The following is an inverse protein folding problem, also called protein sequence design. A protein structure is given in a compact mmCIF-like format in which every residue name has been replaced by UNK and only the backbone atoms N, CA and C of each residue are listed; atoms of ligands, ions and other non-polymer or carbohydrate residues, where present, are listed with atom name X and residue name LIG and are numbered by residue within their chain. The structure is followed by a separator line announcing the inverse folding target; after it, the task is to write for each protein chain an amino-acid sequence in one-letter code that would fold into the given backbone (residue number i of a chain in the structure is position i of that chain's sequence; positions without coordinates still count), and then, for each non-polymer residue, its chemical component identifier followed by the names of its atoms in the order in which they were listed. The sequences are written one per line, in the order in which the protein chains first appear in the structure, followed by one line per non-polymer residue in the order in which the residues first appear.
data_IF_737344758882
#
_entry.id   IF_737344758882
#
_cell.length_a   1.000
_cell.length_b   1.000
_cell.length_c   1.000
_cell.angle_alpha   90.00
_cell.angle_beta   90.00
_cell.angle_gamma   90.00
#
_symmetry.space_group_name_H-M   'P 1'
#
loop_
_entity.id
_entity.type
_entity.pdbx_description
1 polymer ?
#
# COMPACT_ATOMS: atom_id res chain seq x y z
N UNK A 1 -10.10 14.43 -47.32
CA UNK A 1 -9.15 14.52 -46.21
C UNK A 1 -7.58 13.84 -46.67
N UNK A 2 -7.78 12.66 -45.79
CA UNK A 2 -6.29 11.88 -45.61
C UNK A 2 -5.94 11.53 -46.70
N UNK A 3 -5.97 11.02 -47.90
CA UNK A 3 -5.53 10.99 -49.06
C UNK A 3 -5.19 12.14 -49.94
N UNK A 4 -5.62 13.22 -49.26
CA UNK A 4 -5.01 14.30 -50.23
C UNK A 4 -3.72 14.52 -49.20
N UNK A 5 -3.21 14.39 -48.45
CA UNK A 5 -2.64 14.36 -47.06
C UNK A 5 -1.22 13.61 -47.98
N UNK A 6 -1.27 12.63 -48.17
CA UNK A 6 -0.63 11.40 -48.66
C UNK A 6 0.02 12.07 -50.34
N UNK A 7 -0.63 12.75 -50.94
CA UNK A 7 -0.43 13.24 -51.96
C UNK A 7 0.46 14.32 -52.14
N UNK A 8 0.13 15.45 -51.31
CA UNK A 8 0.73 16.65 -50.78
C UNK A 8 2.47 15.62 -50.23
N UNK A 9 2.36 14.47 -49.33
CA UNK A 9 3.29 14.20 -48.66
C UNK A 9 4.59 13.86 -49.85
N UNK A 10 4.06 12.80 -51.02
CA UNK A 10 4.44 12.27 -52.25
C UNK A 10 5.11 13.18 -52.74
N UNK A 11 4.75 14.31 -53.12
CA UNK A 11 5.32 15.70 -53.70
C UNK A 11 6.28 16.46 -53.23
N UNK A 12 5.97 16.53 -51.55
CA UNK A 12 6.84 17.14 -50.38
C UNK A 12 8.24 16.40 -50.04
N UNK A 13 8.25 15.19 -50.37
CA UNK A 13 9.31 13.77 -50.11
C UNK A 13 10.07 13.38 -51.40
N UNK A 14 9.47 13.90 -52.59
CA UNK A 14 9.84 13.26 -54.07
C UNK A 14 9.60 11.96 -53.73
N UNK A 15 8.36 11.33 -53.46
CA UNK A 15 7.77 9.53 -53.39
C UNK A 15 7.12 9.44 -54.57
N UNK A 16 7.44 8.57 -55.12
CA UNK A 16 6.51 7.94 -56.19
C UNK A 16 4.84 7.81 -55.99
N UNK A 17 4.36 8.65 -56.74
CA UNK A 17 2.40 8.42 -56.14
C UNK A 17 2.00 6.94 -56.54
N UNK A 18 1.49 6.55 -55.11
CA UNK A 18 0.05 5.16 -55.93
C UNK A 18 -1.26 6.59 -56.12
N UNK A 19 -1.80 6.71 -57.29
CA UNK A 19 -3.23 7.19 -57.75
C UNK A 19 -4.18 6.42 -56.87
N UNK A 20 -4.31 7.21 -55.79
CA UNK A 20 -5.75 6.31 -55.00
C UNK A 20 -6.73 7.61 -56.22
N UNK A 21 -8.23 6.71 -56.66
CA UNK A 21 -9.21 7.06 -57.16
C UNK A 21 -9.60 8.60 -56.18
N UNK A 22 -9.51 9.54 -57.28
CA UNK A 22 -11.01 10.30 -56.61
C UNK A 22 -12.43 9.70 -55.89
N UNK A 23 -12.18 10.06 -54.36
CA UNK A 23 -13.09 9.66 -53.46
C UNK A 23 -14.40 11.04 -54.05
N UNK A 24 -15.95 10.50 -54.03
CA UNK A 24 -16.46 11.56 -54.97
C UNK A 24 -16.75 12.65 -53.00
N UNK A 25 -16.85 13.74 -53.79
CA UNK A 25 -16.48 14.75 -52.91
C UNK A 25 -17.47 15.34 -51.97
N UNK A 26 -18.16 14.80 -51.19
CA UNK A 26 -19.54 15.33 -50.17
C UNK A 26 -18.73 16.61 -49.50
N UNK A 27 -19.99 17.29 -49.13
CA UNK A 27 -19.66 18.88 -48.51
C UNK A 27 -19.56 18.10 -46.94
N UNK A 28 -19.77 16.94 -46.80
CA UNK A 28 -20.16 16.88 -45.01
C UNK A 28 -18.52 16.26 -44.95
N UNK A 29 -18.21 15.51 -46.31
CA UNK A 29 -16.50 14.80 -46.03
C UNK A 29 -15.43 15.82 -46.14
N UNK A 30 -15.70 17.10 -46.20
CA UNK A 30 -14.56 17.73 -46.42
C UNK A 30 -14.12 18.34 -44.94
N UNK A 31 -12.90 18.89 -44.67
CA UNK A 31 -12.17 19.52 -43.49
C UNK A 31 -12.93 20.95 -42.86
N UNK A 32 -12.94 21.21 -42.18
CA UNK A 32 -13.45 23.00 -41.84
C UNK A 32 -12.02 23.19 -41.07
N UNK A 33 -11.24 24.02 -42.13
CA UNK A 33 -10.47 25.39 -41.43
C UNK A 33 -11.03 26.87 -40.77
N UNK A 34 -10.59 26.20 -39.47
CA UNK A 34 -10.92 28.01 -38.86
C UNK A 34 -9.62 28.56 -38.56
N UNK A 35 -9.94 30.08 -38.82
CA UNK A 35 -8.00 30.73 -38.77
C UNK A 35 -8.61 31.62 -37.49
N UNK A 36 -7.96 31.10 -36.24
CA UNK A 36 -8.25 31.56 -35.24
C UNK A 36 -6.89 31.29 -34.04
N UNK A 37 -6.90 31.90 -33.00
CA UNK A 37 -6.22 31.93 -32.04
C UNK A 37 -6.98 30.49 -31.24
N UNK A 38 -6.25 30.03 -30.62
CA UNK A 38 -6.67 28.52 -29.84
C UNK A 38 -7.26 29.12 -28.15
N UNK A 39 -7.07 30.43 -28.01
CA UNK A 39 -8.07 31.18 -27.13
C UNK A 39 -9.55 31.04 -27.35
N UNK A 40 -9.75 31.35 -28.92
CA UNK A 40 -10.95 31.18 -29.07
C UNK A 40 -11.94 30.10 -29.33
N UNK A 41 -11.57 29.32 -29.27
CA UNK A 41 -11.52 27.91 -28.65
C UNK A 41 -13.07 27.37 -27.80
N UNK A 42 -12.51 28.32 -26.60
CA UNK A 42 -13.44 27.77 -25.56
C UNK A 42 -14.85 28.43 -25.82
N UNK A 43 -14.63 30.11 -26.08
CA UNK A 43 -16.21 30.43 -26.56
C UNK A 43 -16.34 30.15 -27.98
N UNK A 44 -16.27 29.54 -28.95
CA UNK A 44 -16.94 29.03 -30.01
C UNK A 44 -17.10 27.77 -29.20
N UNK A 45 -17.08 26.73 -28.98
CA UNK A 45 -16.82 25.24 -28.39
C UNK A 45 -17.98 25.35 -27.62
N UNK A 46 -17.82 25.87 -26.15
CA UNK A 46 -18.71 25.77 -25.03
C UNK A 46 -18.37 24.92 -24.27
N UNK A 47 -18.92 23.84 -24.86
CA UNK A 47 -18.50 22.49 -24.49
C UNK A 47 -18.11 21.34 -25.20
N UNK A 48 -17.58 20.16 -25.42
CA UNK A 48 -17.46 19.02 -26.17
C UNK A 48 -18.53 18.06 -26.33
N UNK A 49 -19.27 17.60 -26.84
CA UNK A 49 -19.58 16.17 -26.88
C UNK A 49 -19.00 14.64 -26.61
N UNK A 50 -19.60 13.67 -26.39
CA UNK A 50 -19.20 12.68 -26.35
C UNK A 50 -18.10 11.74 -27.38
N UNK A 51 -18.46 11.99 -28.53
CA UNK A 51 -17.60 11.72 -29.62
C UNK A 51 -16.68 12.64 -30.10
N UNK A 52 -16.39 13.66 -29.12
CA UNK A 52 -15.47 14.78 -29.91
C UNK A 52 -14.10 14.63 -29.24
N UNK A 53 -13.10 14.92 -29.66
CA UNK A 53 -11.93 14.94 -28.99
C UNK A 53 -10.71 16.11 -29.65
N UNK A 54 -10.04 17.15 -28.86
CA UNK A 54 -9.35 17.71 -29.18
C UNK A 54 -7.96 17.23 -29.50
N UNK A 55 -7.13 17.04 -30.46
CA UNK A 55 -5.88 16.75 -30.41
C UNK A 55 -5.17 18.07 -30.54
N UNK A 56 -3.98 17.63 -30.00
CA UNK A 56 -2.36 18.70 -29.78
C UNK A 56 -1.29 18.00 -30.04
N UNK A 57 -0.30 18.64 -29.86
CA UNK A 57 1.37 18.40 -30.65
C UNK A 57 1.58 17.79 -28.85
N UNK A 58 2.01 18.24 -28.37
CA UNK A 58 2.45 18.40 -27.17
C UNK A 58 1.56 18.61 -25.68
N UNK A 59 2.40 17.57 -24.51
CA UNK A 59 1.75 17.57 -23.14
C UNK A 59 1.98 19.08 -22.33
N UNK A 60 1.94 20.02 -22.81
CA UNK A 60 2.24 21.38 -22.56
C UNK A 60 0.89 22.11 -23.39
N UNK A 61 0.50 21.63 -24.23
CA UNK A 61 -0.60 22.15 -25.19
C UNK A 61 -1.57 21.88 -24.59
N UNK A 62 -1.77 20.29 -24.24
CA UNK A 62 -2.51 19.30 -23.35
C UNK A 62 -3.20 19.70 -22.48
N UNK A 63 -1.88 20.03 -21.69
CA UNK A 63 -2.45 20.78 -20.30
C UNK A 63 -2.53 22.10 -20.34
N UNK A 64 -2.28 23.15 -20.56
CA UNK A 64 -2.86 25.03 -21.59
C UNK A 64 -3.98 24.59 -21.91
N UNK A 65 -4.80 23.59 -22.91
CA UNK A 65 -5.81 23.63 -23.14
C UNK A 65 -7.25 22.91 -22.23
N UNK A 66 -6.47 22.04 -21.54
CA UNK A 66 -7.23 21.05 -20.89
C UNK A 66 -7.91 22.26 -19.35
N UNK A 67 -6.60 23.27 -18.68
CA UNK A 67 -7.02 24.28 -18.12
C UNK A 67 -7.93 25.30 -18.26
N UNK A 68 -7.96 25.79 -19.65
CA UNK A 68 -8.84 26.79 -20.51
C UNK A 68 -10.49 26.11 -20.42
N UNK A 69 -10.63 24.88 -20.77
CA UNK A 69 -11.70 24.11 -21.70
C UNK A 69 -12.17 23.46 -20.26
N UNK A 70 -11.54 23.27 -19.21
CA UNK A 70 -11.72 22.45 -18.20
C UNK A 70 -12.86 20.54 -18.97
N UNK A 71 -11.81 20.66 -19.72
CA UNK A 71 -11.90 18.86 -20.38
C UNK A 71 -10.83 17.95 -20.49
N UNK A 72 -11.40 16.44 -20.07
CA UNK A 72 -10.35 15.11 -20.28
C UNK A 72 -10.08 14.90 -21.44
N UNK A 73 -10.85 15.28 -22.64
CA UNK A 73 -11.10 14.65 -23.70
C UNK A 73 -10.09 15.25 -24.70
N UNK A 74 -8.61 15.75 -24.53
CA UNK A 74 -8.01 16.30 -25.09
C UNK A 74 -6.69 14.88 -25.12
N UNK A 75 -6.52 15.56 -26.09
CA UNK A 75 -5.11 14.24 -26.05
C UNK A 75 -3.79 14.50 -27.16
N UNK A 76 -2.95 13.93 -26.75
CA UNK A 76 -1.62 14.11 -27.98
C UNK A 76 -1.94 13.11 -29.50
N UNK A 77 -1.08 13.55 -30.26
CA UNK A 77 -1.43 12.39 -31.25
C UNK A 77 -0.60 11.55 -30.99
N UNK A 78 0.10 10.90 -30.39
CA UNK A 78 0.72 10.07 -29.71
C UNK A 78 -0.45 8.95 -28.57
N UNK A 79 -1.06 9.47 -28.00
CA UNK A 79 -1.84 9.15 -27.41
C UNK A 79 -3.65 8.63 -28.08
N UNK A 80 -3.75 10.03 -29.10
CA UNK A 80 -5.14 9.19 -29.64
C UNK A 80 -4.68 8.30 -30.79
N UNK A 81 -3.28 7.81 -30.89
CA UNK A 81 -3.16 6.76 -31.98
C UNK A 81 -4.00 5.03 -31.55
N UNK A 82 -4.76 4.84 -32.36
CA UNK A 82 -5.62 3.66 -32.19
C UNK A 82 -7.20 3.86 -31.75
N UNK A 83 -7.54 4.80 -31.43
CA UNK A 83 -8.96 6.16 -30.89
C UNK A 83 -9.25 6.53 -32.53
N UNK A 84 -10.47 6.46 -32.28
CA UNK A 84 -11.37 7.38 -33.04
C UNK A 84 -12.40 8.23 -32.66
N UNK A 85 -12.73 8.96 -32.93
CA UNK A 85 -14.01 10.20 -32.36
C UNK A 85 -14.55 10.47 -34.28
N UNK A 86 -15.83 11.04 -33.45
CA UNK A 86 -16.57 11.52 -34.42
C UNK A 86 -16.41 12.53 -35.09
N UNK A 87 -16.18 13.33 -34.23
CA UNK A 87 -15.47 15.36 -34.11
C UNK A 87 -13.81 15.22 -33.63
N UNK A 88 -12.78 15.61 -34.53
CA UNK A 88 -11.62 16.04 -34.13
C UNK A 88 -11.62 17.40 -34.27
N UNK A 89 -11.05 17.93 -33.03
CA UNK A 89 -10.32 19.20 -33.34
C UNK A 89 -8.87 19.36 -33.01
N UNK A 90 -8.35 19.70 -34.54
CA UNK A 90 -6.84 19.61 -35.00
C UNK A 90 -6.29 20.99 -34.41
N UNK A 91 -5.45 21.20 -33.27
CA UNK A 91 -5.10 22.74 -32.56
C UNK A 91 -3.87 22.77 -32.98
N UNK A 92 -2.90 24.02 -33.88
CA UNK A 92 -2.38 24.55 -34.32
C UNK A 92 -0.67 23.21 -34.35
N UNK A 93 -1.20 22.72 -35.60
CA UNK A 93 -0.28 21.54 -35.73
C UNK A 93 1.09 21.68 -35.99
N UNK A 94 1.20 22.89 -37.03
CA UNK A 94 2.26 23.44 -37.34
C UNK A 94 3.50 24.63 -36.80
N UNK A 95 2.53 24.68 -35.59
CA UNK A 95 3.68 25.74 -34.70
C UNK A 95 4.96 25.21 -34.59
N UNK A 96 4.85 23.93 -34.50
CA UNK A 96 6.00 22.92 -34.13
C UNK A 96 6.86 23.17 -35.23
N UNK A 97 8.16 23.04 -35.57
CA UNK A 97 9.08 22.85 -36.43
C UNK A 97 8.68 23.97 -37.78
N UNK A 98 8.05 24.71 -37.11
CA UNK A 98 7.53 26.04 -38.76
C UNK A 98 8.65 26.09 -39.77
N UNK A 99 10.27 26.22 -39.05
CA UNK A 99 11.11 26.39 -40.93
C UNK A 99 11.13 24.96 -41.14
N UNK A 100 10.64 23.94 -40.69
CA UNK A 100 10.76 22.48 -41.94
C UNK A 100 9.36 22.65 -42.81
N UNK A 101 8.54 22.90 -42.10
CA UNK A 101 7.46 23.16 -42.82
C UNK A 101 7.23 24.36 -43.92
N UNK A 102 8.06 25.50 -43.48
CA UNK A 102 8.27 26.69 -44.35
C UNK A 102 9.15 26.22 -45.58
N UNK A 103 10.07 25.43 -45.55
CA UNK A 103 11.54 25.08 -46.19
C UNK A 103 10.54 24.29 -47.56
N UNK A 104 10.02 23.02 -47.11
CA UNK A 104 9.19 22.48 -47.64
C UNK A 104 7.89 22.96 -48.69
N UNK A 105 7.47 23.87 -48.40
CA UNK A 105 5.98 24.16 -48.71
C UNK A 105 6.97 25.13 -49.74
N UNK A 106 7.74 25.97 -49.44
CA UNK A 106 8.41 27.34 -50.38
C UNK A 106 8.82 26.73 -51.70
N UNK A 107 9.75 25.80 -51.51
CA UNK A 107 10.40 25.38 -52.56
C UNK A 107 9.04 23.79 -53.29
N UNK A 108 8.06 23.90 -52.53
CA UNK A 108 7.00 23.00 -53.26
C UNK A 108 7.35 21.22 -53.06
N UNK A 109 8.59 21.18 -52.80
CA UNK A 109 9.25 19.71 -52.47
C UNK A 109 10.89 19.84 -52.09
N UNK A 110 11.61 18.99 -51.53
CA UNK A 110 12.74 18.69 -51.16
C UNK A 110 13.12 18.27 -52.47
N UNK A 111 14.69 19.56 -52.38
CA UNK A 111 15.19 19.44 -53.68
C UNK A 111 16.45 18.35 -52.81
N UNK A 112 16.30 17.20 -53.85
CA UNK A 112 17.80 16.32 -53.54
C UNK A 112 18.71 17.14 -53.93
N UNK A 113 20.09 16.08 -52.70
CA UNK A 113 21.47 17.20 -53.00
C UNK A 113 21.72 18.21 -52.70
N UNK A 114 20.22 18.39 -51.83
CA UNK A 114 20.66 20.09 -50.64
C UNK A 114 20.85 19.56 -49.30
N UNK A 115 21.91 20.25 -48.51
CA UNK A 115 22.38 19.37 -47.09
C UNK A 115 21.11 20.15 -46.67
N UNK A 116 20.92 21.44 -46.53
CA UNK A 116 19.61 21.73 -45.55
C UNK A 116 18.50 20.50 -45.66
N UNK A 117 17.60 20.35 -46.53
CA UNK A 117 16.74 19.41 -46.93
C UNK A 117 16.79 18.36 -46.68
N UNK A 118 18.24 17.48 -47.00
CA UNK A 118 18.71 16.25 -46.49
C UNK A 118 18.77 15.95 -44.98
N UNK A 119 19.25 16.74 -44.58
CA UNK A 119 19.37 17.33 -42.89
C UNK A 119 17.44 17.04 -42.11
N UNK A 120 16.56 17.52 -42.79
CA UNK A 120 15.54 17.81 -42.26
C UNK A 120 14.26 17.18 -42.74
N UNK A 121 14.71 16.66 -43.77
CA UNK A 121 13.93 15.24 -44.42
C UNK A 121 13.61 14.09 -43.13
N UNK A 122 13.90 13.36 -42.50
CA UNK A 122 13.44 12.62 -41.90
C UNK A 122 12.30 13.16 -40.68
N UNK A 123 12.67 14.75 -40.15
CA UNK A 123 11.60 15.13 -39.26
C UNK A 123 10.35 15.25 -40.46
N UNK A 124 10.66 16.52 -41.27
CA UNK A 124 9.18 16.13 -42.51
C UNK A 124 8.41 14.98 -42.60
N UNK A 125 9.45 13.90 -42.64
CA UNK A 125 8.25 12.76 -43.05
C UNK A 125 7.68 11.77 -41.58
N UNK A 126 8.37 12.34 -40.45
CA UNK A 126 7.56 12.33 -39.16
C UNK A 126 6.47 13.00 -39.03
N UNK A 127 6.46 14.28 -39.01
CA UNK A 127 5.58 15.47 -39.25
C UNK A 127 4.14 15.08 -39.97
N UNK A 128 4.53 14.79 -41.30
CA UNK A 128 3.24 14.42 -42.02
C UNK A 128 2.64 13.24 -42.16
N UNK A 129 3.39 12.16 -40.97
CA UNK A 129 3.21 11.29 -40.43
C UNK A 129 1.70 11.51 -39.71
N UNK A 130 2.59 12.28 -38.13
CA UNK A 130 1.72 12.40 -37.22
C UNK A 130 0.63 13.12 -38.00
N UNK A 131 0.59 14.50 -39.04
CA UNK A 131 -0.50 15.21 -39.54
C UNK A 131 -1.54 13.83 -40.19
N UNK A 132 -1.20 12.67 -40.61
CA UNK A 132 -1.93 11.83 -41.45
C UNK A 132 -3.08 10.58 -40.14
N UNK A 133 -1.69 10.80 -39.13
CA UNK A 133 -2.49 9.93 -37.69
C UNK A 133 -3.32 11.01 -37.61
N UNK A 134 -3.94 12.29 -37.15
CA UNK A 134 -4.36 12.93 -36.38
C UNK A 134 -5.66 13.47 -36.90
N UNK A 135 -5.50 13.40 -38.27
CA UNK A 135 -6.88 13.17 -39.52
C UNK A 135 -7.67 12.31 -39.49
N UNK A 136 -6.90 11.16 -39.54
CA UNK A 136 -7.33 9.64 -39.22
C UNK A 136 -8.38 9.03 -38.45
N UNK A 137 -8.47 10.17 -37.21
CA UNK A 137 -8.84 10.02 -35.92
C UNK A 137 -10.67 10.29 -36.00
N UNK A 138 -10.89 11.32 -37.14
CA UNK A 138 -11.80 12.05 -37.30
C UNK A 138 -12.68 10.97 -38.18
N UNK A 139 -13.81 10.13 -37.69
CA UNK A 139 -14.93 8.93 -38.27
C UNK A 139 -15.60 10.40 -38.85
N UNK A 140 -16.35 11.03 -38.81
CA UNK A 140 -17.15 11.93 -39.32
C UNK A 140 -16.79 13.61 -39.85
N UNK A 141 -16.70 14.47 -38.80
CA UNK A 141 -16.36 15.52 -38.90
C UNK A 141 -14.70 16.39 -38.27
N UNK A 142 -13.39 16.48 -39.22
CA UNK A 142 -12.46 17.43 -38.64
C UNK A 142 -12.23 18.89 -38.93
N UNK A 143 -12.52 19.55 -37.82
CA UNK A 143 -12.09 20.88 -37.74
C UNK A 143 -10.47 20.74 -37.73
N UNK A 144 -10.04 22.05 -37.99
CA UNK A 144 -8.88 22.74 -38.38
C UNK A 144 -8.80 23.97 -37.48
N UNK A 145 -7.85 23.97 -36.73
CA UNK A 145 -8.00 25.10 -35.70
C UNK A 145 -6.57 25.87 -36.29
N UNK A 146 -6.07 26.74 -36.56
CA UNK A 146 -4.64 26.96 -37.25
C UNK A 146 -4.71 28.32 -36.93
N UNK A 147 -4.03 29.14 -36.20
CA UNK A 147 -3.62 30.72 -36.00
C UNK A 147 -2.89 30.88 -37.75
N UNK A 148 -3.66 31.20 -38.82
CA UNK A 148 -2.77 31.46 -40.02
C UNK A 148 -2.56 33.08 -39.66
N UNK A 149 -0.70 33.41 -39.66
CA UNK A 149 -0.70 34.89 -39.57
C UNK A 149 -1.08 35.74 -40.75
N UNK A 150 -1.71 37.01 -40.82
CA UNK A 150 -2.37 37.34 -42.19
C UNK A 150 -1.09 38.20 -43.19
N UNK A 151 -0.14 37.69 -42.65
CA UNK A 151 0.98 38.11 -43.51
C UNK A 151 1.67 36.58 -43.94
N UNK A 152 1.38 35.21 -43.81
CA UNK A 152 1.55 34.53 -44.19
C UNK A 152 1.09 34.70 -45.47
N UNK A 153 2.24 34.16 -46.48
CA UNK A 153 2.03 33.79 -48.14
C UNK A 153 1.01 32.97 -47.99
N UNK A 154 -0.27 32.34 -49.03
CA UNK A 154 -0.83 31.67 -48.89
C UNK A 154 0.00 30.45 -49.38
N UNK A 155 0.59 30.56 -50.17
CA UNK A 155 1.92 28.90 -50.66
C UNK A 155 2.60 28.37 -49.47
N UNK A 156 3.13 29.30 -48.54
CA UNK A 156 3.73 28.70 -46.78
C UNK A 156 2.45 28.16 -46.98
N UNK A 157 1.41 28.00 -46.74
CA UNK A 157 0.23 27.44 -45.89
C UNK A 157 -0.13 25.65 -46.43
N UNK A 158 0.34 25.11 -45.70
CA UNK A 158 -0.31 23.41 -45.81
C UNK A 158 -1.59 23.06 -46.46
N UNK A 159 -2.80 24.08 -46.01
CA UNK A 159 -3.76 24.62 -46.10
C UNK A 159 -3.89 24.62 -47.54
N UNK A 160 -3.53 25.54 -47.92
CA UNK A 160 -3.67 26.09 -49.48
C UNK A 160 -2.75 25.56 -50.66
N UNK A 161 -2.23 24.35 -50.28
CA UNK A 161 -1.43 23.51 -51.39
C UNK A 161 -3.09 23.18 -52.29
N UNK A 162 -2.73 23.05 -53.43
CA UNK A 162 -3.62 22.99 -54.88
C UNK A 162 -3.79 21.15 -54.53
N UNK A 163 -3.89 20.12 -53.79
CA UNK A 163 -4.02 19.01 -53.51
C UNK A 163 -5.30 19.15 -52.31
N UNK A 164 -4.99 19.84 -50.97
CA UNK A 164 -5.93 19.99 -50.10
C UNK A 164 -6.82 21.17 -50.46
N UNK A 165 -6.50 22.42 -51.15
CA UNK A 165 -7.51 23.46 -51.17
C UNK A 165 -9.14 23.27 -51.52
N UNK A 166 -9.56 22.12 -52.10
CA UNK A 166 -10.67 21.67 -52.77
C UNK A 166 -11.28 20.62 -51.63
N UNK A 167 -10.81 20.39 -50.56
CA UNK A 167 -11.33 19.24 -49.70
C UNK A 167 -11.85 20.53 -48.36
N UNK A 168 -11.49 21.43 -48.53
CA UNK A 168 -11.69 22.36 -47.12
C UNK A 168 -12.69 23.50 -47.10
N UNK A 169 -12.72 23.92 -46.60
CA UNK A 169 -14.05 24.93 -46.25
C UNK A 169 -13.59 26.09 -45.12
N UNK A 170 -13.63 27.47 -45.43
CA UNK A 170 -13.00 27.85 -44.56
C UNK A 170 -13.97 28.05 -43.60
N UNK A 171 -14.29 28.30 -42.07
CA UNK A 171 -15.34 28.85 -41.58
C UNK A 171 -15.09 29.58 -39.90
N UNK A 172 -15.91 30.33 -40.13
CA UNK A 172 -15.63 31.37 -38.92
C UNK A 172 -15.54 30.11 -37.30
N UNK A 173 -14.83 30.56 -36.31
CA UNK A 173 -14.77 30.49 -35.43
C UNK A 173 -16.13 30.47 -34.52
N UNK A 174 -16.97 31.66 -34.55
CA UNK A 174 -18.08 31.81 -33.98
C UNK A 174 -19.43 30.73 -34.59
N UNK A 175 -18.97 30.06 -35.96
CA UNK A 175 -19.83 29.39 -36.21
C UNK A 175 -20.17 28.19 -36.20
N UNK A 176 -18.78 28.01 -35.22
CA UNK A 176 -18.24 26.07 -34.86
C UNK A 176 -19.41 25.17 -34.37
N UNK A 177 -19.90 26.31 -33.45
CA UNK A 177 -20.57 25.50 -31.90
C UNK A 177 -22.29 25.49 -33.00
N UNK A 178 -22.65 26.30 -33.90
CA UNK A 178 -23.52 26.17 -34.63
C UNK A 178 -23.80 25.14 -35.94
N UNK A 179 -22.48 24.68 -36.31
CA UNK A 179 -22.70 23.47 -37.36
C UNK A 179 -22.48 21.78 -36.49
N UNK A 180 -22.15 22.13 -35.25
CA UNK A 180 -21.71 20.88 -34.63
C UNK A 180 -23.18 20.17 -34.55
N UNK A 181 -23.36 18.90 -35.75
CA UNK A 181 -24.78 18.41 -35.19
C UNK A 181 -24.57 17.72 -33.66
N UNK A 182 -25.70 18.12 -33.12
CA UNK A 182 -25.85 17.79 -31.43
C UNK A 182 -26.08 16.04 -31.81
N UNK A 183 -24.46 15.73 -30.92
CA UNK A 183 -23.93 14.52 -31.19
C UNK A 183 -25.03 13.67 -30.32
N UNK A 184 -25.95 12.13 -30.68
CA UNK A 184 -26.45 11.53 -29.62
C UNK A 184 -25.40 10.75 -29.48
N UNK A 185 -24.33 11.41 -28.73
CA UNK A 185 -23.07 10.50 -28.28
C UNK A 185 -23.68 10.40 -26.73
N UNK A 186 -23.64 8.73 -26.61
CA UNK A 186 -23.77 8.31 -25.15
C UNK A 186 -22.48 8.29 -24.34
N UNK A 187 -22.83 9.60 -23.55
CA UNK A 187 -21.66 9.84 -22.83
C UNK A 187 -21.43 8.18 -21.40
N UNK A 188 -22.34 7.46 -21.57
CA UNK A 188 -22.14 6.50 -20.38
C UNK A 188 -21.41 5.03 -21.22
N UNK A 189 -22.32 5.26 -22.83
CA UNK A 189 -21.21 4.24 -23.92
C UNK A 189 -19.44 4.74 -24.13
N UNK A 190 -19.12 6.09 -24.28
CA UNK A 190 -18.23 6.64 -24.14
C UNK A 190 -16.91 6.46 -22.64
N UNK A 191 -17.47 6.76 -21.61
CA UNK A 191 -17.07 6.48 -20.69
C UNK A 191 -16.71 4.74 -20.34
N UNK A 192 -17.25 4.40 -20.81
CA UNK A 192 -17.36 2.55 -20.55
C UNK A 192 -16.28 2.05 -21.44
N UNK A 193 -16.12 2.78 -22.63
CA UNK A 193 -15.24 2.26 -23.76
C UNK A 193 -13.63 3.39 -23.12
N UNK A 194 -13.84 4.03 -22.51
CA UNK A 194 -12.59 4.70 -21.79
C UNK A 194 -12.09 4.18 -20.66
N UNK A 195 -12.79 3.54 -19.72
CA UNK A 195 -12.77 2.57 -18.72
C UNK A 195 -12.21 1.55 -18.66
N UNK A 196 -12.57 0.81 -20.17
CA UNK A 196 -11.67 -0.28 -20.23
C UNK A 196 -10.35 -0.28 -21.12
N UNK A 197 -10.56 0.95 -21.49
CA UNK A 197 -9.43 1.23 -22.06
C UNK A 197 -8.13 1.91 -20.93
N UNK A 198 -8.55 1.72 -19.80
CA UNK A 198 -7.50 2.86 -18.43
C UNK A 198 -7.38 4.14 -18.72
N UNK A 199 -8.18 4.73 -19.19
CA UNK A 199 -8.43 5.95 -19.41
C UNK A 199 -9.53 6.30 -18.39
N UNK A 200 -8.81 6.82 -17.06
CA UNK A 200 -10.03 6.70 -16.36
C UNK A 200 -10.22 8.05 -15.97
N UNK A 201 -9.32 8.81 -16.39
CA UNK A 201 -9.72 10.69 -16.55
C UNK A 201 -10.84 10.49 -17.44
N UNK A 202 -10.85 10.46 -18.39
CA UNK A 202 -11.91 10.82 -19.28
C UNK A 202 -13.15 9.60 -19.16
N UNK A 203 -12.78 8.51 -18.66
CA UNK A 203 -14.20 7.90 -18.24
C UNK A 203 -15.20 7.92 -17.33
N UNK A 204 -13.91 9.23 -16.08
CA UNK A 204 -14.39 9.79 -15.03
C UNK A 204 -15.27 11.43 -15.87
N UNK A 205 -14.89 12.03 -16.78
CA UNK A 205 -15.55 12.85 -17.04
C UNK A 205 -16.75 12.88 -18.06
N UNK A 206 -16.77 11.49 -18.74
CA UNK A 206 -17.84 10.69 -19.18
C UNK A 206 -18.74 10.63 -18.35
N UNK A 207 -18.69 9.78 -17.42
CA UNK A 207 -19.79 9.01 -16.40
C UNK A 207 -20.40 10.86 -15.67
N UNK A 208 -19.35 11.70 -14.97
CA UNK A 208 -19.97 12.85 -14.59
C UNK A 208 -21.15 13.31 -15.75
N UNK A 209 -20.90 13.36 -17.01
CA UNK A 209 -21.56 14.22 -17.72
C UNK A 209 -23.07 13.44 -18.30
N UNK A 210 -22.83 12.16 -18.14
CA UNK A 210 -23.97 11.04 -18.24
C UNK A 210 -24.86 10.84 -17.04
N UNK A 211 -24.41 11.61 -15.74
CA UNK A 211 -24.90 11.36 -14.55
C UNK A 211 -25.26 10.08 -13.79
N UNK A 212 -23.78 9.05 -14.36
CA UNK A 212 -23.99 7.98 -14.08
C UNK A 212 -22.63 7.90 -12.70
N UNK A 213 -23.16 8.28 -11.50
CA UNK A 213 -22.61 8.08 -10.53
C UNK A 213 -21.14 7.35 -9.62
N UNK A 214 -22.17 5.96 -9.87
CA UNK A 214 -21.53 4.37 -9.53
C UNK A 214 -20.24 4.55 -10.33
N UNK A 215 -20.76 4.53 -11.46
CA UNK A 215 -18.97 4.81 -12.60
C UNK A 215 -18.22 5.58 -12.63
N UNK A 216 -18.46 6.70 -12.22
CA UNK A 216 -18.11 7.75 -12.02
C UNK A 216 -17.07 7.60 -10.53
N UNK A 217 -17.76 7.07 -9.89
CA UNK A 217 -16.94 6.38 -8.50
C UNK A 217 -16.05 5.32 -8.97
N UNK A 218 -16.54 4.50 -9.39
CA UNK A 218 -15.41 2.93 -9.93
C UNK A 218 -14.56 3.27 -10.53
N UNK A 219 -14.48 4.84 -11.90
CA UNK A 219 -13.72 5.55 -12.45
C UNK A 219 -12.23 6.02 -11.45
N UNK A 220 -12.93 6.89 -10.88
CA UNK A 220 -11.86 7.45 -10.07
C UNK A 220 -11.57 6.56 -8.92
N UNK A 221 -12.03 5.60 -8.37
CA UNK A 221 -11.17 4.79 -7.56
C UNK A 221 -10.13 3.87 -8.26
N UNK A 222 -10.45 3.31 -9.38
CA UNK A 222 -9.66 2.81 -10.11
C UNK A 222 -8.27 3.97 -10.90
N UNK A 223 -8.63 5.11 -11.07
CA UNK A 223 -7.57 6.71 -11.23
C UNK A 223 -6.69 6.58 -10.02
N UNK A 224 -7.24 6.51 -8.74
CA UNK A 224 -6.33 6.55 -7.80
C UNK A 224 -5.55 5.61 -7.43
N UNK A 225 -6.09 4.17 -7.79
CA UNK A 225 -5.11 3.51 -7.45
C UNK A 225 -4.18 3.09 -8.53
N UNK A 226 -3.95 4.03 -10.03
CA UNK A 226 -3.29 3.88 -11.00
C UNK A 226 -1.67 4.93 -10.40
N UNK A 227 -2.39 6.38 -9.79
CA UNK A 227 -1.62 6.98 -8.99
C UNK A 227 -1.10 6.56 -7.81
N UNK A 228 -1.32 5.51 -7.05
CA UNK A 228 -0.77 4.48 -5.99
C UNK A 228 -1.32 5.12 -4.86
N UNK A 229 -2.35 5.67 -5.06
CA UNK A 229 -2.94 6.15 -3.87
C UNK A 229 -3.74 5.10 -2.96
N UNK A 230 -3.50 3.81 -2.50
CA UNK A 230 -4.12 2.73 -2.63
C UNK A 230 -4.85 3.27 -1.56
N UNK A 231 -4.75 4.01 -0.55
CA UNK A 231 -5.84 3.76 0.81
C UNK A 231 -7.34 4.29 0.51
N UNK A 232 -6.81 5.87 -0.32
CA UNK A 232 -8.38 6.36 -0.57
C UNK A 232 -9.23 6.04 -2.28
N UNK A 233 -8.09 5.25 -2.50
CA UNK A 233 -8.96 3.92 -3.56
C UNK A 233 -9.17 2.84 -3.14
N UNK A 234 -9.07 2.47 -1.83
CA UNK A 234 -10.07 1.28 -1.08
C UNK A 234 -11.15 1.62 -0.16
N UNK A 235 -10.70 2.90 0.35
CA UNK A 235 -12.12 3.23 0.71
C UNK A 235 -13.58 3.63 -0.08
N UNK A 236 -13.23 4.50 -1.21
CA UNK A 236 -14.19 4.62 -2.53
C UNK A 236 -14.99 3.49 -2.76
N UNK A 237 -13.95 2.02 -3.08
CA UNK A 237 -14.25 1.17 -3.38
C UNK A 237 -14.96 -0.08 -2.20
N UNK A 238 -14.60 0.15 -1.17
CA UNK A 238 -15.43 -0.03 0.01
C UNK A 238 -16.96 0.90 0.30
N UNK A 239 -16.89 2.04 -0.12
CA UNK A 239 -17.95 3.05 -0.25
C UNK A 239 -19.33 2.14 -1.58
N UNK A 240 -18.74 2.18 -2.59
CA UNK A 240 -19.05 1.00 -3.42
C UNK A 240 -19.58 -0.47 -3.65
N UNK A 241 -19.02 -0.53 -2.49
CA UNK A 241 -19.54 -2.43 -1.96
C UNK A 241 -18.58 -3.49 -2.71
N UNK A 242 -17.67 -3.03 -3.38
CA UNK A 242 -16.87 -3.71 -4.26
C UNK A 242 -15.43 -4.81 -3.55
N UNK A 243 -16.14 -4.68 -2.34
CA UNK A 243 -15.19 -5.56 -1.38
C UNK A 243 -14.07 -6.31 -1.40
N UNK A 244 -14.06 -6.94 -2.54
CA UNK A 244 -12.90 -8.23 -3.04
C UNK A 244 -11.84 -7.26 -3.94
N UNK A 245 -12.51 -5.85 -4.38
CA UNK A 245 -11.23 -5.22 -5.05
C UNK A 245 -10.24 -4.00 -3.78
N UNK A 246 -11.50 -3.26 -2.89
CA UNK A 246 -10.86 -2.85 -1.68
C UNK A 246 -9.91 -3.35 -0.62
N UNK A 247 -10.42 -5.07 -0.75
CA UNK A 247 -9.27 -5.58 0.20
C UNK A 247 -8.05 -6.09 -0.47
N UNK A 248 -7.70 -6.33 -1.59
CA UNK A 248 -6.68 -6.41 -2.27
C UNK A 248 -5.77 -5.31 -2.23
N UNK A 249 -6.61 -3.52 -2.31
CA UNK A 249 -6.04 -2.56 -1.91
C UNK A 249 -5.69 -2.50 -0.62
N UNK A 250 -5.98 -3.01 0.43
CA UNK A 250 -5.58 -2.73 1.91
C UNK A 250 -4.44 -3.51 2.27
N UNK A 251 -4.63 -5.33 1.73
CA UNK A 251 -3.69 -5.83 1.62
C UNK A 251 -2.21 -5.75 1.23
N UNK A 252 -2.08 -4.80 -0.11
CA UNK A 252 -0.97 -4.05 -0.60
C UNK A 252 -0.45 -3.23 0.29
N UNK A 253 -1.23 -2.50 0.80
CA UNK A 253 -0.48 -1.75 2.17
C UNK A 253 -0.80 -2.18 3.26
N UNK A 254 -0.85 -3.55 3.55
CA UNK A 254 -0.41 -4.26 4.71
C UNK A 254 -1.00 -3.80 5.91
N UNK A 255 -2.37 -3.22 5.23
CA UNK A 255 -3.53 -2.96 6.35
C UNK A 255 -4.74 -4.37 6.57
N UNK A 256 -4.27 -5.38 7.04
CA UNK A 256 -4.26 -6.48 7.19
C UNK A 256 -5.97 -6.94 7.76
N UNK A 257 -6.31 -5.72 8.68
CA UNK A 257 -7.38 -5.57 9.53
C UNK A 257 -8.61 -5.10 8.67
N UNK A 258 -7.82 -4.00 7.88
CA UNK A 258 -9.14 -3.78 7.04
C UNK A 258 -9.45 -4.25 5.91
N UNK A 259 -8.08 -5.19 5.30
CA UNK A 259 -8.45 -6.23 4.39
C UNK A 259 -9.02 -7.36 4.51
N UNK A 260 -8.84 -8.18 5.89
CA UNK A 260 -9.97 -8.91 6.58
C UNK A 260 -11.41 -8.73 6.65
N UNK A 261 -11.69 -7.43 6.84
CA UNK A 261 -13.25 -6.61 7.19
C UNK A 261 -14.05 -6.90 5.50
N UNK A 262 -13.12 -6.32 4.86
CA UNK A 262 -13.34 -6.42 3.44
C UNK A 262 -13.63 -7.69 2.47
N UNK A 263 -12.20 -8.60 2.97
CA UNK A 263 -13.19 -9.92 2.64
C UNK A 263 -14.01 -10.73 3.15
N UNK A 264 -14.67 -10.57 4.33
CA UNK A 264 -15.46 -11.12 5.23
C UNK A 264 -16.84 -10.57 4.61
N UNK A 265 -17.04 -9.26 3.92
CA UNK A 265 -17.82 -8.48 3.69
C UNK A 265 -18.36 -9.19 2.20
N UNK A 266 -17.13 -9.28 1.67
CA UNK A 266 -17.08 -9.84 0.20
C UNK A 266 -17.53 -11.33 0.26
N UNK A 267 -18.11 -11.95 1.05
CA UNK A 267 -18.23 -13.47 1.55
C UNK A 267 -16.96 -14.38 1.59
N UNK A 268 -15.80 -14.00 1.20
CA UNK A 268 -14.52 -15.12 0.96
C UNK A 268 -13.97 -15.39 2.83
N UNK A 269 -14.37 -15.82 2.69
CA UNK A 269 -13.94 -16.38 4.33
C UNK A 269 -12.51 -16.74 4.59
N UNK A 270 -12.11 -17.43 3.48
CA UNK A 270 -10.73 -18.13 3.74
C UNK A 270 -9.69 -17.19 3.65
N UNK A 271 -9.83 -15.93 2.79
CA UNK A 271 -9.20 -14.81 2.17
C UNK A 271 -9.19 -13.88 3.82
N UNK A 272 -10.59 -13.95 4.17
CA UNK A 272 -10.75 -13.12 5.19
C UNK A 272 -9.70 -13.59 6.78
N UNK A 273 -9.72 -14.84 6.99
CA UNK A 273 -9.29 -16.02 7.95
C UNK A 273 -7.75 -15.26 8.28
N UNK A 274 -7.07 -15.88 6.50
CA UNK A 274 -5.70 -15.50 6.46
C UNK A 274 -5.19 -14.13 6.78
N UNK A 275 -6.28 -13.16 6.41
CA UNK A 275 -6.19 -11.60 6.74
C UNK A 275 -5.96 -11.51 8.03
N UNK A 276 -6.79 -12.05 8.92
CA UNK A 276 -7.06 -11.95 10.20
C UNK A 276 -6.20 -12.16 10.80
N UNK A 277 -5.33 -13.42 10.26
CA UNK A 277 -4.24 -14.03 11.41
C UNK A 277 -2.46 -13.18 10.83
N UNK A 278 -2.93 -12.77 9.85
CA UNK A 278 -1.77 -11.87 10.00
C UNK A 278 -1.77 -10.38 10.46
N UNK A 279 -2.98 -10.25 10.50
CA UNK A 279 -3.07 -8.78 11.59
C UNK A 279 -3.32 -9.16 13.08
N UNK A 280 -2.87 -10.54 13.18
CA UNK A 280 -3.12 -10.77 14.76
C UNK A 280 -4.50 -11.07 15.44
N UNK A 281 -5.79 -10.96 14.78
CA UNK A 281 -6.97 -10.73 15.30
C UNK A 281 -7.42 -12.43 15.36
N UNK A 282 -6.74 -12.77 16.23
CA UNK A 282 -6.89 -14.79 16.00
C UNK A 282 -8.72 -14.71 16.42
N UNK A 283 -9.51 -14.07 17.12
CA UNK A 283 -10.70 -14.15 17.75
C UNK A 283 -11.73 -13.84 16.25
N UNK A 284 -11.44 -13.22 15.13
CA UNK A 284 -12.11 -12.52 14.18
C UNK A 284 -11.48 -13.78 13.44
N UNK A 285 -10.34 -14.74 12.55
CA UNK A 285 -9.69 -15.60 12.62
C UNK A 285 -10.66 -17.22 12.93
N UNK A 286 -10.14 -17.51 14.32
CA UNK A 286 -11.02 -18.33 14.50
C UNK A 286 -12.90 -18.78 13.70
N UNK A 287 -13.37 -17.37 14.02
CA UNK A 287 -14.80 -17.58 13.62
C UNK A 287 -14.91 -17.61 11.71
N UNK A 288 -14.21 -16.99 11.48
CA UNK A 288 -14.09 -17.18 9.72
C UNK A 288 -13.59 -19.46 9.59
N UNK A 289 -12.59 -19.42 10.30
CA UNK A 289 -11.94 -20.54 10.23
C UNK A 289 -12.95 -22.05 10.64
N UNK A 290 -14.25 -21.77 11.37
CA UNK A 290 -15.10 -22.87 12.56
C UNK A 290 -16.25 -22.17 10.85
N UNK A 291 -16.39 -21.42 10.71
CA UNK A 291 -17.35 -21.17 9.32
C UNK A 291 -17.11 -22.05 7.99
N UNK A 292 -15.55 -22.15 7.85
CA UNK A 292 -15.13 -23.07 6.54
C UNK A 292 -14.82 -24.40 6.73
N UNK A 293 -15.81 -24.88 7.74
CA UNK A 293 -15.35 -26.66 8.39
C UNK A 293 -13.57 -26.45 8.60
N UNK A 294 -12.92 -25.74 8.53
CA UNK A 294 -11.45 -25.86 8.85
C UNK A 294 -11.08 -26.38 10.38
N UNK A 295 -11.35 -26.94 10.86
CA UNK A 295 -11.21 -27.43 12.17
C UNK A 295 -10.03 -27.52 12.76
N UNK A 296 -8.67 -27.50 11.51
CA UNK A 296 -7.13 -27.47 12.09
C UNK A 296 -6.87 -26.26 12.77
N UNK A 297 -7.64 -24.98 10.90
CA UNK A 297 -6.81 -23.81 11.30
C UNK A 297 -7.37 -22.96 12.85
N UNK A 298 -9.34 -23.48 12.63
CA UNK A 298 -9.79 -22.42 13.74
C UNK A 298 -9.06 -23.17 15.35
N UNK A 299 -9.14 -24.15 15.64
CA UNK A 299 -8.21 -24.75 16.84
C UNK A 299 -7.07 -23.93 16.99
N UNK A 300 -5.76 -23.90 15.79
CA UNK A 300 -4.65 -22.86 15.65
C UNK A 300 -5.14 -21.57 16.09
N UNK A 301 -5.93 -21.03 15.77
CA UNK A 301 -6.68 -19.42 16.06
C UNK A 301 -7.05 -19.53 17.50
N UNK A 302 -7.86 -20.62 18.09
CA UNK A 302 -8.58 -20.63 19.79
C UNK A 302 -7.12 -20.46 20.34
N UNK A 303 -5.86 -21.46 20.05
CA UNK A 303 -4.72 -21.21 21.08
C UNK A 303 -4.18 -20.16 20.98
N UNK A 304 -4.29 -19.68 19.92
CA UNK A 304 -3.50 -18.13 20.10
C UNK A 304 -4.42 -16.96 20.25
N UNK A 305 -5.34 -16.71 20.64
CA UNK A 305 -6.22 -16.42 21.51
C UNK A 305 -6.34 -16.75 22.54
N UNK A 306 -5.54 -17.84 23.39
CA UNK A 306 -5.26 -17.96 24.49
C UNK A 306 -3.95 -17.69 24.93
N UNK A 307 -3.20 -17.81 24.25
CA UNK A 307 -1.58 -17.13 24.32
C UNK A 307 -2.09 -15.60 24.49
N UNK A 308 -2.49 -14.86 23.91
CA UNK A 308 -3.07 -12.83 23.93
C UNK A 308 -3.46 -12.93 25.17
N UNK A 309 -4.19 -13.88 25.41
CA UNK A 309 -5.01 -13.85 26.69
C UNK A 309 -3.73 -14.06 28.04
N UNK A 310 -3.16 -14.65 28.01
CA UNK A 310 -1.77 -14.96 28.84
C UNK A 310 -2.02 -16.74 29.68
N UNK A 311 -3.18 -17.05 29.00
CA UNK A 311 -3.77 -18.86 29.33
C UNK A 311 -2.82 -19.82 28.67
N UNK A 312 -1.44 -19.48 29.32
CA UNK A 312 -0.54 -20.41 28.81
C UNK A 312 -0.94 -21.86 28.83
N UNK A 313 -1.27 -22.10 30.28
CA UNK A 313 -1.72 -23.57 30.48
C UNK A 313 -2.57 -23.91 29.71
N UNK A 314 -3.77 -23.62 29.13
CA UNK A 314 -4.92 -24.08 28.37
C UNK A 314 -4.30 -24.23 27.39
N UNK A 315 -3.69 -23.13 26.46
CA UNK A 315 -2.66 -23.21 25.03
C UNK A 315 -1.84 -24.07 25.02
N UNK A 316 -1.24 -24.26 26.29
CA UNK A 316 -0.21 -25.63 26.14
C UNK A 316 -1.00 -26.85 26.02
N UNK A 317 -2.11 -27.01 26.55
CA UNK A 317 -2.93 -28.52 26.88
C UNK A 317 -3.63 -28.66 24.81
N UNK A 318 -4.09 -27.29 24.33
CA UNK A 318 -4.14 -26.90 23.05
C UNK A 318 -3.23 -27.53 21.78
N UNK A 319 -2.26 -27.04 22.24
CA UNK A 319 -0.97 -27.19 21.61
C UNK A 319 -0.74 -28.72 21.52
N UNK A 320 -0.71 -29.69 22.71
CA UNK A 320 -0.54 -30.82 22.75
C UNK A 320 -1.42 -31.60 22.43
N UNK A 321 -2.43 -31.45 22.03
CA UNK A 321 -4.09 -32.18 21.27
C UNK A 321 -3.45 -32.25 19.71
N UNK A 322 -3.16 -30.73 19.29
CA UNK A 322 -2.53 -30.80 18.00
C UNK A 322 -1.16 -31.26 17.78
N UNK A 323 -0.55 -31.48 18.69
CA UNK A 323 0.84 -32.47 18.42
C UNK A 323 2.05 -31.53 18.43
N UNK A 324 1.88 -29.71 18.23
CA UNK A 324 2.80 -29.57 18.34
C UNK A 324 3.76 -29.28 19.55
N UNK A 325 4.75 -29.99 19.39
CA UNK A 325 5.11 -30.14 21.13
C UNK A 325 6.22 -28.60 20.87
N UNK A 326 6.70 -28.16 19.97
CA UNK A 326 7.36 -27.30 20.12
C UNK A 326 6.92 -25.62 20.80
N UNK A 327 5.53 -25.43 20.23
CA UNK A 327 4.64 -24.33 20.69
C UNK A 327 3.83 -24.39 21.64
N UNK A 328 3.63 -26.39 22.41
CA UNK A 328 3.63 -26.46 23.84
C UNK A 328 4.34 -25.46 24.58
N UNK A 329 6.04 -26.52 24.47
CA UNK A 329 7.60 -25.83 25.26
C UNK A 329 7.13 -23.99 25.11
N UNK A 330 6.59 -23.53 24.31
CA UNK A 330 6.70 -22.63 24.65
C UNK A 330 6.11 -21.63 24.97
N UNK A 331 4.74 -22.12 25.16
CA UNK A 331 3.65 -21.50 26.05
C UNK A 331 3.84 -21.91 27.37
N UNK A 332 4.66 -23.21 27.45
CA UNK A 332 5.04 -23.25 29.06
C UNK A 332 5.82 -22.29 29.74
N UNK A 333 7.41 -22.37 28.82
CA UNK A 333 8.48 -20.93 28.85
C UNK A 333 7.57 -19.56 29.08
N UNK A 334 6.20 -19.10 28.04
CA UNK A 334 6.00 -18.16 28.61
C UNK A 334 5.40 -18.26 29.70
N UNK A 335 4.30 -18.90 30.33
CA UNK A 335 3.89 -19.12 31.50
C UNK A 335 5.38 -19.24 32.91
N UNK A 336 6.46 -20.04 32.72
CA UNK A 336 7.03 -19.09 33.75
C UNK A 336 7.43 -17.95 33.92
N UNK A 337 7.85 -17.60 32.90
CA UNK A 337 8.41 -16.14 32.49
C UNK A 337 6.70 -15.02 33.26
N UNK A 338 5.83 -15.36 33.03
CA UNK A 338 4.66 -14.81 33.82
C UNK A 338 4.18 -14.90 34.95
N UNK A 339 4.73 -16.27 36.15
CA UNK A 339 5.08 -16.12 37.09
C UNK A 339 6.44 -15.25 37.38
N UNK A 340 7.07 -15.28 36.55
CA UNK A 340 9.04 -14.57 37.70
C UNK A 340 8.12 -13.30 37.62
N UNK A 341 7.50 -12.61 36.84
CA UNK A 341 6.61 -11.20 36.53
C UNK A 341 6.03 -10.62 37.70
N UNK A 342 5.40 -11.98 38.17
CA UNK A 342 4.50 -11.69 39.51
C UNK A 342 4.85 -11.98 40.40
N UNK A 343 6.43 -12.22 40.42
CA UNK A 343 7.32 -12.36 41.82
C UNK A 343 7.00 -14.02 42.62
N UNK A 344 6.15 -14.59 42.11
CA UNK A 344 5.66 -16.19 42.65
C UNK A 344 7.26 -17.15 41.93
N UNK A 345 8.42 -16.96 42.46
CA UNK A 345 9.72 -17.95 42.27
C UNK A 345 9.68 -18.47 42.36
N UNK A 346 8.70 -19.43 43.53
CA UNK A 346 8.94 -20.54 43.64
C UNK A 346 7.87 -21.80 42.54
N UNK A 347 6.65 -21.23 42.57
CA UNK A 347 5.90 -21.41 41.09
C UNK A 347 6.72 -21.71 39.58
N UNK A 348 7.46 -20.62 39.48
CA UNK A 348 7.98 -20.42 38.23
C UNK A 348 9.50 -21.62 38.69
N UNK A 349 10.32 -21.93 39.29
CA UNK A 349 11.07 -22.82 39.56
C UNK A 349 10.79 -24.05 39.22
N UNK A 350 9.09 -24.37 39.49
CA UNK A 350 8.89 -26.21 39.33
C UNK A 350 8.97 -26.04 37.68
N UNK A 351 7.84 -24.94 37.15
CA UNK A 351 7.72 -25.13 35.86
C UNK A 351 8.88 -24.99 34.87
N UNK A 352 10.17 -24.40 35.20
CA UNK A 352 11.65 -24.50 34.66
C UNK A 352 11.85 -25.94 34.82
N UNK A 353 11.63 -26.48 35.80
CA UNK A 353 12.26 -27.41 36.33
C UNK A 353 11.32 -28.33 34.97
N UNK A 354 10.41 -28.48 35.22
CA UNK A 354 10.04 -29.49 34.44
C UNK A 354 10.35 -29.55 32.72
N UNK A 355 10.75 -28.38 32.47
CA UNK A 355 11.10 -27.78 30.89
C UNK A 355 12.59 -28.36 30.99
N UNK A 356 13.43 -28.93 32.14
CA UNK A 356 14.56 -28.98 31.88
C UNK A 356 15.74 -27.82 32.23
N UNK A 357 15.02 -26.40 32.04
CA UNK A 357 15.80 -25.20 31.81
C UNK A 357 16.26 -25.08 33.19
N UNK A 358 17.87 -25.78 33.66
CA UNK A 358 17.94 -25.82 35.09
C UNK A 358 18.96 -24.54 35.70
N UNK A 359 19.23 -24.13 34.47
CA UNK A 359 19.89 -22.12 34.96
C UNK A 359 18.76 -21.48 34.94
N UNK A 360 17.51 -21.38 34.05
CA UNK A 360 16.58 -20.82 35.01
C UNK A 360 15.62 -21.15 36.07
N UNK A 361 15.32 -22.63 36.17
CA UNK A 361 15.47 -22.86 37.66
C UNK A 361 16.03 -22.53 38.94
N UNK A 362 17.15 -22.54 38.65
CA UNK A 362 18.37 -21.98 39.13
C UNK A 362 18.25 -20.32 40.12
N UNK A 363 18.22 -19.43 39.18
CA UNK A 363 17.98 -18.46 39.16
C UNK A 363 16.26 -17.71 40.11
N UNK A 364 15.41 -18.60 39.81
CA UNK A 364 13.77 -18.82 40.08
C UNK A 364 14.46 -18.98 41.79
N UNK A 365 15.34 -20.21 42.11
CA UNK A 365 14.90 -20.97 43.23
C UNK A 365 15.69 -19.62 44.13
N UNK A 366 16.97 -19.14 43.24
CA UNK A 366 18.03 -17.99 44.24
C UNK A 366 17.04 -17.01 44.63
N UNK A 367 16.09 -16.42 43.51
CA UNK A 367 15.05 -14.85 44.47
C UNK A 367 13.71 -15.70 44.93
N UNK A 368 13.58 -16.70 44.79
CA UNK A 368 12.58 -17.06 45.66
C UNK A 368 12.72 -16.94 47.16
N UNK A 369 14.41 -17.57 47.01
CA UNK A 369 15.00 -17.86 49.16
C UNK A 369 15.28 -16.30 49.74
N UNK A 370 15.70 -15.19 48.57
CA UNK A 370 15.87 -13.74 48.98
C UNK A 370 14.62 -13.55 49.33
N UNK A 371 13.47 -13.82 48.75
CA UNK A 371 12.25 -13.02 48.65
C UNK A 371 11.65 -13.83 50.46
N UNK A 372 12.21 -14.92 50.33
CA UNK A 372 11.77 -15.41 51.40
C UNK A 372 12.35 -14.52 53.20
N UNK A 373 13.23 -14.86 52.55
CA UNK A 373 14.58 -13.88 53.42
C UNK A 373 14.37 -12.75 54.31
N UNK A 374 13.98 -11.96 53.19
CA UNK A 374 13.30 -10.32 53.53
C UNK A 374 11.84 -10.31 53.98
N UNK A 375 11.32 -11.10 53.51
CA UNK A 375 10.16 -11.65 54.31
C UNK A 375 9.85 -12.28 55.47
N UNK A 376 10.76 -12.66 56.40
CA UNK A 376 11.68 -13.27 57.51
C UNK A 376 10.86 -15.14 57.49
N UNK A 377 10.80 -15.55 56.47
CA UNK A 377 10.52 -16.79 56.15
C UNK A 377 12.07 -17.67 56.32
N UNK A 378 12.56 -17.53 56.83
CA UNK A 378 14.13 -17.96 57.13
C UNK A 378 14.01 -19.38 57.06
N UNK A 379 13.53 -20.44 57.54
CA UNK A 379 13.63 -21.35 57.62
C UNK A 379 13.46 -22.15 55.70
N UNK A 380 12.43 -21.35 55.21
CA UNK A 380 12.34 -21.84 54.15
C UNK A 380 13.48 -21.31 52.91
N UNK A 381 14.26 -20.47 53.32
CA UNK A 381 15.33 -19.68 52.66
C UNK A 381 16.38 -20.53 52.48
N UNK A 382 16.67 -21.05 54.24
CA UNK A 382 18.17 -22.27 54.59
C UNK A 382 17.24 -23.55 53.50
N UNK A 383 16.21 -24.01 53.37
CA UNK A 383 15.96 -25.09 52.50
C UNK A 383 16.18 -24.98 50.84
N UNK A 384 15.87 -23.71 50.78
CA UNK A 384 16.04 -23.17 48.83
C UNK A 384 17.79 -23.12 48.26
N UNK A 385 18.20 -22.20 49.62
CA UNK A 385 19.76 -22.29 49.60
C UNK A 385 20.34 -23.88 49.15
N UNK A 386 20.25 -24.32 50.40
CA UNK A 386 20.49 -25.72 50.62
C UNK A 386 20.33 -26.52 49.52
N UNK A 387 19.55 -26.53 48.78
CA UNK A 387 18.68 -27.36 47.53
C UNK A 387 19.78 -26.95 46.66
N UNK A 388 20.14 -25.50 46.35
CA UNK A 388 20.88 -24.55 45.59
C UNK A 388 22.49 -25.29 45.89
N UNK A 389 22.90 -26.13 46.91
CA UNK A 389 23.86 -26.32 47.31
C UNK A 389 25.12 -25.11 47.16
N UNK A 390 24.23 -24.16 47.83
CA UNK A 390 24.78 -23.08 48.32
C UNK A 390 24.81 -22.94 49.85
N UNK A 391 25.60 -24.16 50.29
CA UNK A 391 25.95 -24.15 52.00
C UNK A 391 25.87 -23.08 53.01
N UNK A 392 26.80 -22.30 52.34
CA UNK A 392 27.30 -20.77 52.93
C UNK A 392 26.03 -20.02 53.34
N UNK A 393 25.70 -19.58 51.99
CA UNK A 393 24.76 -19.06 52.02
C UNK A 393 23.29 -19.23 53.17
N UNK A 394 23.39 -20.54 53.20
CA UNK A 394 22.44 -21.11 54.17
C UNK A 394 22.69 -21.34 55.18
N UNK A 395 24.07 -21.27 55.53
CA UNK A 395 24.87 -20.79 57.00
C UNK A 395 24.75 -19.59 57.48
N UNK A 396 24.91 -18.19 56.30
CA UNK A 396 24.63 -17.26 56.95
C UNK A 396 23.55 -16.38 57.18
N UNK A 397 22.33 -17.20 56.43
CA UNK A 397 20.54 -16.90 56.58
C UNK A 397 20.73 -17.72 57.93
N UNK A 398 20.59 -18.82 58.43
CA UNK A 398 20.71 -19.53 59.71
C UNK A 398 21.25 -18.83 60.98
N UNK A 399 22.77 -17.82 60.86
CA UNK A 399 23.01 -17.15 61.63
C UNK A 399 21.97 -15.64 62.19
N UNK A 400 21.70 -15.19 60.96
CA UNK A 400 20.46 -14.00 60.67
C UNK A 400 19.32 -14.94 61.27
N UNK A 401 19.08 -15.53 61.26
CA UNK A 401 17.71 -16.36 62.05
C UNK A 401 17.81 -16.32 63.56
N UNK A 402 19.21 -17.07 63.58
CA UNK A 402 19.47 -17.22 65.47
C UNK A 402 19.24 -15.41 65.95
N UNK A 403 19.89 -14.69 65.40
CA UNK A 403 20.18 -13.19 65.83
C UNK A 403 18.93 -12.51 66.02
N UNK A 404 18.17 -12.91 65.40
CA UNK A 404 16.51 -12.52 65.39
C UNK A 404 15.68 -12.89 66.26
N UNK A 405 16.01 -14.80 66.38
CA UNK A 405 15.31 -15.24 67.55
C UNK A 405 16.14 -14.79 69.11
N UNK A 406 17.19 -14.29 69.03
CA UNK A 406 17.55 -14.15 70.22
C UNK A 406 17.38 -12.39 70.69
N UNK A 407 16.72 -11.59 69.77
CA UNK A 407 16.26 -10.41 70.19
C UNK A 407 14.69 -10.53 70.24
N UNK A 408 14.51 -11.63 69.86
CA UNK A 408 12.45 -11.96 70.12
C UNK A 408 12.80 -12.89 71.62
N UNK A 409 13.88 -13.18 72.13
CA UNK A 409 13.22 -13.60 73.58
C UNK A 409 13.53 -15.37 73.08
N UNK A 410 13.48 -15.73 72.40
CA UNK A 410 13.17 -17.18 71.96
C UNK A 410 14.60 -17.86 71.73
N UNK A 411 15.91 -18.10 73.04
CA UNK A 411 16.76 -18.26 73.27
C UNK A 411 16.98 -20.36 72.92
N UNK A 412 16.35 -20.81 72.91
CA UNK A 412 16.64 -22.58 72.35
C UNK A 412 16.22 -22.00 70.99
N UNK A 413 15.11 -21.71 70.57
CA UNK A 413 15.36 -21.51 69.02
C UNK A 413 16.07 -21.13 68.61
N UNK A 414 17.08 -19.91 68.94
CA UNK A 414 17.99 -19.31 68.57
C UNK A 414 19.29 -19.83 68.20
N UNK A 415 19.67 -20.87 69.28
CA UNK A 415 20.65 -22.18 69.53
C UNK A 415 20.35 -23.43 68.38
N UNK A 416 19.01 -23.61 68.29
CA UNK A 416 18.82 -24.54 67.13
C UNK A 416 19.50 -24.14 65.53
N UNK A 417 18.88 -22.85 65.59
CA UNK A 417 19.49 -22.25 64.53
C UNK A 417 20.91 -22.12 63.98
N UNK A 418 22.01 -21.87 64.93
CA UNK A 418 22.68 -21.90 65.35
C UNK A 418 23.81 -23.29 65.00
N UNK A 419 23.25 -23.93 65.58
CA UNK A 419 23.82 -25.23 65.59
C UNK A 419 23.40 -26.19 63.99
N UNK A 420 22.14 -25.83 63.56
CA UNK A 420 22.15 -25.77 62.14
C UNK A 420 23.08 -25.01 60.83
N UNK A 421 23.37 -23.66 61.28
CA UNK A 421 24.32 -22.75 60.60
C UNK A 421 25.60 -23.89 60.45
N UNK A 422 26.03 -24.08 61.61
CA UNK A 422 27.03 -25.21 62.20
C UNK A 422 27.51 -26.61 60.81
N UNK A 423 26.28 -26.80 61.06
CA UNK A 423 26.02 -28.19 60.37
C UNK A 423 25.99 -28.06 59.25
N UNK A 424 26.07 -26.80 58.39
CA UNK A 424 25.49 -26.37 56.53
C UNK A 424 26.97 -26.17 56.44
N UNK A 425 27.73 -25.02 57.23
CA UNK A 425 29.15 -25.26 56.72
C UNK A 425 30.31 -24.93 58.18
N UNK A 426 30.86 -25.94 58.32
CA UNK A 426 31.90 -26.01 59.62
C UNK A 426 32.85 -24.92 59.50
N UNK A 427 32.91 -24.62 58.26
CA UNK A 427 34.42 -23.31 58.07
C UNK A 427 33.84 -22.11 58.16
N UNK A 428 32.31 -21.63 58.13
CA UNK A 428 32.28 -20.78 58.57
C UNK A 428 32.39 -19.89 60.16
N UNK A 429 32.83 -21.35 60.63
CA UNK A 429 32.41 -20.94 62.19
C UNK A 429 33.94 -20.16 62.79
N UNK A 430 34.92 -19.83 61.52
CA UNK A 430 36.32 -18.79 62.33
C UNK A 430 35.96 -18.08 62.25
N UNK A 431 34.78 -17.21 61.55
CA UNK A 431 34.34 -15.59 61.32
C UNK A 431 33.85 -14.63 62.26
N UNK A 432 32.57 -15.95 62.84
CA UNK A 432 31.37 -15.30 63.48
C UNK A 432 31.65 -15.80 64.88
N UNK A 433 31.82 -13.75 65.32
CA UNK A 433 32.71 -13.82 66.94
C UNK A 433 31.37 -13.83 67.75
N UNK A 434 30.38 -14.54 68.00
CA UNK A 434 28.84 -14.27 68.47
C UNK A 434 29.35 -15.82 69.36
N UNK A 435 30.09 -16.61 69.92
CA UNK A 435 29.94 -17.74 71.07
C UNK A 435 30.51 -16.95 72.33
N UNK A 436 30.44 -16.06 72.87
CA UNK A 436 30.76 -16.06 74.09
C UNK A 436 29.70 -15.86 75.00
N UNK A 437 28.51 -15.44 74.35
CA UNK A 437 27.26 -15.23 75.36
C UNK A 437 26.36 -16.14 75.58
N UNK A 438 26.10 -17.19 74.83
CA UNK A 438 25.21 -18.26 74.41
C UNK A 438 26.18 -19.63 75.44
N UNK A 439 27.82 -19.94 75.55
CA UNK A 439 28.09 -20.56 76.10
C UNK A 439 28.03 -20.33 77.85
N UNK A 440 27.61 -18.93 78.24
CA UNK A 440 27.35 -18.83 79.54
C UNK A 440 26.37 -19.28 80.21
N UNK A 441 24.98 -19.31 78.77
CA UNK A 441 23.74 -19.82 79.36
C UNK A 441 23.61 -21.44 78.97
N UNK A 442 24.43 -21.83 78.31
CA UNK A 442 24.90 -23.33 78.19
C UNK A 442 25.55 -24.41 79.31
N UNK A 443 26.07 -23.34 80.58
CA UNK A 443 26.58 -23.38 81.71
C UNK A 443 25.82 -23.23 82.90
N UNK A 444 24.94 -23.01 82.71
CA UNK A 444 24.21 -22.90 84.52
C UNK A 444 23.85 -24.40 84.84
N UNK A 445 25.00 -24.87 85.55
CA UNK A 445 24.81 -26.54 86.55
C UNK A 445 23.46 -25.65 87.28
N UNK A 446 22.65 -26.81 86.95
CA UNK A 446 21.23 -26.95 87.92
C UNK A 446 22.00 -26.95 89.39
N UNK A 447 21.01 -25.91 90.08
CA UNK A 447 21.15 -26.21 91.27
C UNK A 447 21.73 -26.95 92.22
N UNK A 448 22.53 -26.72 92.93
CA UNK A 448 23.26 -27.24 93.71
C UNK A 448 23.40 -26.11 95.00
N UNK A 449 21.90 -26.32 95.74
CA UNK A 449 21.57 -26.09 97.21
C UNK A 449 22.00 -26.81 97.71
N UNK A 450 22.98 -26.83 98.58
CA UNK A 450 22.51 -27.56 100.60
C UNK A 450 23.90 -26.97 100.95
N UNK A 451 24.00 -26.00 101.52
CA UNK A 451 24.67 -25.40 102.88
C UNK A 451 26.13 -25.04 102.82
N UNK A 452 26.38 -23.73 103.89
CA UNK A 452 26.39 -22.81 104.62
C UNK A 452 26.32 -21.90 104.03
#
# INVERSE_FOLDING_TARGET
MANQVLQVRSRLLNESVRKEPDANVDLASMARLVNADPSALKESLQSLNAGDAILVRTEADKKRIREEFNSTLIFTIEEAKGLEFDTVFLVNFFDLYRKVWDLALRHGRLVPNNPQHDRDRPRLELELNLLYVAITRARRCLYIWEKIPEQETPRLSFWHQSEVLEYRVPLEASLVAGERQSGDGNWLQQGEFYLNAGRYLQAEECFQKAGAELKYQEARAKRLRQEEKYSESAELFQELKFWAEAAKLWARIEDWRQAADCWREAGDLDRAAESYEKAGDWENAESCWQALPNLAKANVCAIRVLEQRQEWKEAARGWKELRRWDDERRCFEQAAKSLEERQEWEEAARRWKGLGRRDDERRCLEKAAEDHRQNQGWERAIELYTQLQQTRLAAEIAVEMGRQKMTDGQNQEALEALDRSIALDTAFLVKVKYIPTLTAKRFQPRERTLCI
#
